data_IF_295064884416
#
_entry.id   IF_295064884416
#
_cell.length_a   1.000
_cell.length_b   1.000
_cell.length_c   1.000
_cell.angle_alpha   90.00
_cell.angle_beta   90.00
_cell.angle_gamma   90.00
#
_symmetry.space_group_name_H-M   'P 1'
#
loop_
_entity.id
_entity.type
_entity.pdbx_description
1 polymer ?
#
# COMPACT_ATOMS: atom_id res chain seq x y z
N UNK A 1 18.66 -59.23 -35.15
CA UNK A 1 18.24 -58.56 -35.18
C UNK A 1 18.65 -57.86 -33.59
N UNK A 2 19.36 -56.18 -33.16
CA UNK A 2 19.38 -55.73 -31.99
C UNK A 2 17.90 -55.05 -31.73
N UNK A 3 17.28 -54.50 -30.54
CA UNK A 3 16.15 -53.95 -30.88
C UNK A 3 16.72 -52.33 -30.79
N UNK A 4 15.81 -51.38 -31.09
CA UNK A 4 15.97 -50.47 -31.06
C UNK A 4 16.18 -49.20 -29.82
N UNK A 5 17.20 -48.49 -29.57
CA UNK A 5 17.59 -47.92 -28.82
C UNK A 5 16.88 -46.81 -28.26
N UNK A 6 15.68 -46.99 -27.05
CA UNK A 6 15.18 -46.21 -26.81
C UNK A 6 15.99 -44.70 -26.35
N UNK A 7 15.70 -43.50 -26.65
CA UNK A 7 16.47 -42.50 -26.32
C UNK A 7 15.65 -41.78 -25.27
N UNK A 8 16.59 -41.62 -24.00
CA UNK A 8 16.31 -40.88 -23.02
C UNK A 8 15.40 -39.36 -23.26
N UNK A 9 14.11 -39.48 -22.67
CA UNK A 9 13.40 -38.15 -22.98
C UNK A 9 13.97 -37.39 -22.34
N UNK A 10 13.94 -35.84 -22.70
CA UNK A 10 14.46 -34.59 -22.43
C UNK A 10 13.52 -34.82 -21.22
N UNK A 11 14.70 -34.15 -19.55
CA UNK A 11 14.01 -33.67 -18.93
C UNK A 11 13.32 -32.72 -18.98
N UNK A 12 12.19 -32.92 -18.33
CA UNK A 12 10.95 -32.24 -18.17
C UNK A 12 11.37 -30.56 -17.83
N UNK A 13 11.44 -29.63 -18.51
CA UNK A 13 12.07 -28.07 -18.31
C UNK A 13 11.80 -27.87 -17.16
N UNK A 14 12.18 -27.63 -16.39
CA UNK A 14 12.13 -26.82 -14.89
C UNK A 14 11.73 -25.76 -15.08
N UNK A 15 10.96 -25.90 -14.32
CA UNK A 15 9.76 -24.44 -14.59
C UNK A 15 11.30 -23.21 -13.97
N UNK A 16 11.49 -22.29 -14.78
CA UNK A 16 12.46 -21.21 -13.65
C UNK A 16 11.87 -20.50 -12.32
N UNK A 17 13.38 -20.37 -11.68
CA UNK A 17 12.90 -19.77 -10.68
C UNK A 17 11.64 -18.30 -10.95
N UNK A 18 10.55 -18.78 -9.87
CA UNK A 18 9.81 -17.72 -10.00
C UNK A 18 10.07 -16.06 -9.67
N UNK A 19 10.00 -15.20 -10.56
CA UNK A 19 10.81 -14.00 -10.34
C UNK A 19 10.49 -13.19 -9.32
N UNK A 20 11.10 -12.67 -8.30
CA UNK A 20 11.40 -12.58 -7.21
C UNK A 20 10.79 -11.08 -6.99
N UNK A 21 9.55 -11.04 -7.13
CA UNK A 21 9.02 -9.65 -6.43
C UNK A 21 9.65 -8.66 -5.70
N UNK A 22 10.56 -7.81 -5.67
CA UNK A 22 11.00 -6.54 -4.69
C UNK A 22 11.49 -5.50 -4.88
N UNK A 23 11.48 -5.24 -6.48
CA UNK A 23 11.39 -4.25 -7.08
C UNK A 23 10.20 -3.04 -7.71
N UNK A 24 9.64 -2.57 -6.75
CA UNK A 24 8.17 -2.14 -7.40
C UNK A 24 8.75 -0.80 -8.28
N UNK A 25 9.79 -0.75 -8.98
CA UNK A 25 10.18 0.47 -10.16
C UNK A 25 10.08 0.16 -11.21
N UNK A 26 9.93 -0.98 -11.72
CA UNK A 26 10.16 -1.16 -13.15
C UNK A 26 8.73 -2.21 -13.64
N UNK A 27 8.68 -2.42 -14.85
CA UNK A 27 6.99 -2.70 -14.99
C UNK A 27 7.24 -4.49 -14.89
N UNK A 28 8.05 -4.92 -15.04
CA UNK A 28 8.34 -6.12 -14.75
C UNK A 28 7.82 -6.26 -13.09
N UNK A 29 8.50 -5.41 -12.17
CA UNK A 29 8.82 -5.75 -10.80
C UNK A 29 7.34 -5.61 -10.22
N UNK A 30 6.54 -4.20 -10.73
CA UNK A 30 4.64 -4.13 -10.47
C UNK A 30 3.96 -5.48 -11.26
N UNK A 31 4.42 -5.88 -12.04
CA UNK A 31 3.99 -6.99 -12.65
C UNK A 31 3.89 -8.18 -11.93
N UNK A 32 5.45 -8.39 -11.12
CA UNK A 32 5.30 -9.32 -10.36
C UNK A 32 4.89 -9.63 -9.12
N UNK A 33 4.60 -8.15 -8.86
CA UNK A 33 3.14 -8.11 -7.53
C UNK A 33 1.89 -8.95 -7.29
N UNK A 34 1.30 -8.48 -8.67
CA UNK A 34 0.64 -9.52 -8.96
C UNK A 34 0.04 -10.79 -8.35
N UNK A 35 1.43 -11.90 -8.36
CA UNK A 35 1.08 -13.20 -7.96
C UNK A 35 1.59 -13.31 -6.28
N UNK A 36 2.03 -11.94 -5.56
CA UNK A 36 2.97 -11.91 -4.53
C UNK A 36 2.60 -12.16 -3.16
N UNK A 37 1.13 -12.52 -2.22
CA UNK A 37 1.28 -12.73 -1.36
C UNK A 37 0.87 -11.30 -0.83
N UNK A 38 -0.18 -10.80 -0.16
CA UNK A 38 -0.63 -9.49 0.25
C UNK A 38 0.02 -9.11 1.18
N UNK A 39 0.03 -9.90 2.25
CA UNK A 39 1.50 -8.80 3.36
C UNK A 39 2.94 -8.65 2.83
N UNK A 40 3.59 -9.07 1.88
CA UNK A 40 4.57 -8.27 1.05
C UNK A 40 3.96 -7.33 0.66
N UNK A 41 3.38 -7.28 -0.22
CA UNK A 41 2.74 -6.41 -1.13
C UNK A 41 2.45 -4.92 0.09
N UNK A 42 1.58 -5.19 1.33
CA UNK A 42 1.40 -4.37 2.39
C UNK A 42 2.86 -3.73 2.75
N UNK A 43 4.02 -4.71 3.16
CA UNK A 43 5.17 -4.23 4.15
C UNK A 43 5.36 -3.36 3.02
N UNK A 44 5.72 -3.06 1.71
CA UNK A 44 6.33 -2.53 0.39
C UNK A 44 5.48 -1.26 0.59
N UNK A 45 4.01 -1.03 0.69
CA UNK A 45 3.53 0.36 0.68
C UNK A 45 3.73 0.91 1.94
N UNK A 46 3.64 -0.05 3.09
CA UNK A 46 4.16 1.05 4.50
C UNK A 46 5.45 0.92 4.43
N UNK A 47 6.66 0.69 3.93
CA UNK A 47 7.87 1.28 3.78
C UNK A 47 7.48 2.15 3.16
N UNK A 48 7.19 2.61 1.85
CA UNK A 48 7.14 3.84 0.90
C UNK A 48 6.21 4.81 1.62
N UNK A 49 4.86 4.63 2.37
CA UNK A 49 3.95 5.48 2.81
C UNK A 49 5.27 6.25 4.18
N UNK A 50 6.03 5.58 4.79
CA UNK A 50 6.78 6.19 6.17
C UNK A 50 7.70 6.85 5.30
N UNK A 51 8.35 6.63 4.01
CA UNK A 51 9.27 7.80 3.39
C UNK A 51 8.44 8.72 2.84
N UNK A 52 7.05 8.52 3.02
CA UNK A 52 6.37 9.87 2.17
C UNK A 52 5.87 10.61 3.57
N UNK A 53 5.30 9.72 4.62
CA UNK A 53 4.96 10.54 5.72
C UNK A 53 6.44 11.56 6.23
N UNK A 54 7.28 10.85 6.56
CA UNK A 54 8.87 11.32 6.52
C UNK A 54 9.33 12.72 6.07
N UNK A 55 9.28 12.37 5.03
CA UNK A 55 9.18 13.87 3.64
C UNK A 55 8.46 14.53 3.87
N UNK A 56 7.32 14.32 4.30
CA UNK A 56 6.00 15.48 4.31
C UNK A 56 6.66 15.97 5.94
N UNK A 57 6.41 15.64 6.99
CA UNK A 57 6.67 16.07 8.19
C UNK A 57 8.00 16.43 7.83
N UNK A 58 8.97 16.47 7.23
CA UNK A 58 10.34 17.44 7.04
C UNK A 58 9.85 18.80 6.47
N UNK A 59 9.23 18.32 5.02
CA UNK A 59 8.48 20.11 5.20
C UNK A 59 8.14 20.78 5.58
N UNK A 60 6.81 20.28 6.65
CA UNK A 60 6.20 20.98 7.69
C UNK A 60 7.24 21.26 8.98
N UNK A 61 8.03 20.45 9.17
CA UNK A 61 8.75 21.03 10.48
C UNK A 61 9.95 21.99 9.79
N UNK A 62 10.51 22.06 8.13
CA UNK A 62 11.67 22.68 8.03
C UNK A 62 10.88 24.36 7.74
N UNK A 63 9.71 24.29 7.32
CA UNK A 63 9.44 25.68 7.04
C UNK A 63 7.90 25.71 7.34
N UNK A 64 7.23 25.47 8.19
CA UNK A 64 5.89 25.99 8.61
C UNK A 64 6.18 26.14 10.39
N UNK A 65 6.56 25.37 10.88
CA UNK A 65 7.04 24.96 12.12
C UNK A 65 7.81 26.24 13.06
N UNK A 66 8.62 26.55 12.01
CA UNK A 66 9.00 27.60 12.62
C UNK A 66 8.31 28.82 12.97
N UNK A 67 7.44 29.43 11.69
CA UNK A 67 6.61 30.06 11.50
C UNK A 67 5.45 30.40 12.43
N UNK A 68 5.04 28.85 12.68
CA UNK A 68 4.24 28.82 13.63
C UNK A 68 4.80 29.44 15.43
N UNK A 69 5.91 28.46 15.38
CA UNK A 69 6.53 29.31 16.34
C UNK A 69 6.75 30.53 16.50
N UNK A 70 7.10 31.10 15.79
CA UNK A 70 7.71 32.71 15.75
C UNK A 70 6.18 33.40 15.83
N UNK A 71 5.36 33.12 15.25
CA UNK A 71 4.28 33.60 15.61
C UNK A 71 3.36 33.40 16.61
N UNK A 72 3.35 32.59 17.33
CA UNK A 72 3.09 32.20 18.75
C UNK A 72 3.74 33.17 19.69
N UNK A 73 5.12 33.40 19.58
CA UNK A 73 5.64 33.95 20.08
C UNK A 73 5.64 35.75 20.39
N UNK A 74 5.21 35.87 19.12
CA UNK A 74 4.92 37.70 18.81
C UNK A 74 3.35 37.74 18.66
N UNK A 75 3.11 36.89 19.25
CA UNK A 75 1.52 37.22 19.80
C UNK A 75 1.24 38.52 20.81
N UNK A 76 0.06 39.59 20.81
CA UNK A 76 0.54 40.49 21.91
C UNK A 76 -0.14 39.58 23.14
N UNK A 77 0.23 40.56 24.17
CA UNK A 77 -1.02 40.00 25.77
C UNK A 77 -2.47 39.91 25.33
N UNK A 78 -2.86 40.75 24.51
CA UNK A 78 -4.41 40.99 24.36
C UNK A 78 -4.80 40.48 22.43
N UNK A 79 -6.22 39.57 22.29
CA UNK A 79 -6.42 39.49 21.02
C UNK A 79 -7.45 38.35 21.03
N UNK A 80 -8.58 38.61 20.62
CA UNK A 80 -9.80 37.43 20.27
C UNK A 80 -10.26 37.21 19.18
N UNK A 81 -10.81 36.29 18.93
CA UNK A 81 -11.86 36.30 17.76
C UNK A 81 -12.92 35.55 18.48
N UNK A 82 -14.63 36.76 18.44
CA UNK A 82 -15.46 36.21 19.39
C UNK A 82 -16.63 37.03 18.71
N UNK A 83 -17.70 36.35 18.76
CA UNK A 83 -19.17 36.45 17.85
C UNK A 83 -18.86 36.79 16.39
N UNK A 84 -17.92 36.01 15.72
CA UNK A 84 -17.44 36.45 14.03
C UNK A 84 -16.70 37.71 14.05
N UNK A 85 -15.88 38.20 15.06
CA UNK A 85 -15.10 39.41 14.94
C UNK A 85 -13.95 39.25 15.64
N UNK A 86 -13.02 40.15 14.84
CA UNK A 86 -11.41 39.78 15.44
C UNK A 86 -11.24 41.09 16.44
N UNK A 87 -10.67 40.78 17.61
CA UNK A 87 -10.87 42.14 18.71
C UNK A 87 -9.07 41.52 18.84
N UNK A 88 -8.10 43.11 18.11
CA UNK A 88 -7.23 43.53 18.07
C UNK A 88 -6.30 44.61 18.30
N UNK A 89 -6.11 45.23 19.06
CA UNK A 89 -5.32 46.31 19.70
C UNK A 89 -4.89 47.01 18.87
N UNK A 90 -4.19 47.08 17.46
CA UNK A 90 -3.79 47.72 16.82
C UNK A 90 -4.65 48.26 15.32
N UNK A 91 -4.52 48.80 14.27
CA UNK A 91 -5.09 49.69 13.41
C UNK A 91 -4.49 49.08 12.32
N UNK A 92 -2.90 49.02 12.25
CA UNK A 92 -2.63 48.65 10.74
C UNK A 92 -2.06 47.15 10.70
N UNK A 93 -1.76 46.37 9.66
CA UNK A 93 -1.76 45.20 9.84
C UNK A 93 0.13 44.80 10.38
N UNK A 94 -0.38 43.48 10.83
CA UNK A 94 0.94 43.28 11.13
C UNK A 94 1.39 41.49 10.85
N UNK A 95 2.38 41.94 10.32
CA UNK A 95 3.22 40.20 9.82
C UNK A 95 3.58 39.40 11.76
N UNK A 96 2.96 38.67 11.97
CA UNK A 96 3.33 37.79 12.57
C UNK A 96 4.79 37.25 12.49
N UNK A 97 4.70 36.71 11.55
CA UNK A 97 5.68 35.86 11.19
C UNK A 97 5.64 35.16 9.60
N UNK A 98 6.71 34.83 8.73
CA UNK A 98 6.42 34.80 7.62
C UNK A 98 7.84 33.85 6.93
N UNK A 99 7.92 33.28 5.83
CA UNK A 99 8.74 32.83 4.84
C UNK A 99 8.66 32.45 3.39
N UNK A 100 9.07 32.21 2.62
CA UNK A 100 8.63 31.64 1.48
C UNK A 100 7.60 30.99 1.34
N UNK A 101 7.17 30.06 2.42
CA UNK A 101 6.41 29.08 2.19
C UNK A 101 4.84 29.46 2.84
N UNK A 102 4.70 30.02 4.12
CA UNK A 102 3.97 30.51 5.21
C UNK A 102 4.27 31.64 5.67
N UNK A 103 2.98 32.69 5.17
CA UNK A 103 2.87 34.03 6.20
C UNK A 103 1.39 34.31 7.07
N UNK A 104 1.77 34.43 8.21
CA UNK A 104 0.60 35.08 9.08
C UNK A 104 1.00 36.01 9.38
N UNK A 105 -0.48 36.81 8.75
CA UNK A 105 -0.73 38.26 9.22
C UNK A 105 -2.03 38.51 9.78
N UNK A 106 -1.97 39.98 10.30
CA UNK A 106 -3.38 39.87 10.89
C UNK A 106 -3.60 41.43 10.45
N UNK A 107 -4.54 41.67 9.78
CA UNK A 107 -5.20 42.42 9.18
C UNK A 107 -6.44 43.42 9.63
N UNK A 108 -6.18 44.31 10.73
CA UNK A 108 -7.86 45.00 11.16
C UNK A 108 -8.20 45.35 10.11
N UNK A 109 -7.91 46.36 9.05
CA UNK A 109 -8.24 46.74 8.19
C UNK A 109 -8.69 45.87 6.39
N UNK A 110 -9.85 45.86 6.13
CA UNK A 110 -10.26 45.15 5.38
C UNK A 110 -9.69 46.40 3.90
N UNK A 111 -9.29 47.59 4.06
CA UNK A 111 -8.90 48.15 2.90
C UNK A 111 -7.22 48.28 2.41
N UNK A 112 -6.50 47.78 3.12
CA UNK A 112 -5.06 47.51 2.80
C UNK A 112 -4.82 46.24 2.76
N UNK A 113 -4.68 45.29 1.30
CA UNK A 113 -4.10 43.97 1.02
C UNK A 113 -2.37 44.15 1.81
N UNK A 114 -2.72 43.19 2.38
CA UNK A 114 -0.92 43.07 2.85
C UNK A 114 -0.62 42.48 1.26
N UNK A 115 0.38 43.06 0.74
CA UNK A 115 0.59 42.15 -0.65
C UNK A 115 1.09 39.90 -0.38
N UNK A 116 0.68 39.56 -1.70
CA UNK A 116 1.27 37.65 -1.13
C UNK A 116 3.07 37.88 -0.96
N UNK A 117 3.27 37.37 -0.58
CA UNK A 117 4.99 37.50 0.50
C UNK A 117 5.53 35.57 0.37
N UNK A 118 4.34 34.80 0.22
CA UNK A 118 4.66 33.62 0.43
C UNK A 118 3.60 32.49 -0.44
N UNK A 119 4.04 31.36 -0.19
CA UNK A 119 3.28 29.93 -1.04
C UNK A 119 1.85 29.81 -0.20
N UNK A 120 1.63 30.41 0.86
CA UNK A 120 0.35 29.78 1.43
C UNK A 120 0.55 31.45 2.42
N UNK A 121 -0.48 32.23 2.25
CA UNK A 121 -0.43 33.32 2.91
C UNK A 121 -2.22 33.02 3.89
N UNK A 122 -1.98 33.05 5.37
CA UNK A 122 -3.35 33.46 6.15
C UNK A 122 -3.61 35.03 6.87
N UNK A 123 -4.67 35.17 6.37
CA UNK A 123 -4.78 36.36 7.17
C UNK A 123 -5.87 36.58 8.13
N UNK A 124 -5.81 37.01 9.47
CA UNK A 124 -6.62 36.99 10.11
C UNK A 124 -7.31 38.91 9.91
N UNK A 125 -8.68 38.98 9.43
CA UNK A 125 -9.12 40.06 8.56
C UNK A 125 -10.33 40.52 10.17
N UNK A 126 -11.24 41.70 10.22
CA UNK A 126 -12.10 41.83 11.43
C UNK A 126 -12.96 40.56 11.22
N UNK A 127 -13.48 39.62 10.17
CA UNK A 127 -15.12 39.20 10.35
C UNK A 127 -14.12 38.01 9.13
N UNK A 128 -13.38 37.83 8.93
CA UNK A 128 -13.22 36.37 8.10
C UNK A 128 -11.26 35.99 8.66
N UNK A 129 -11.38 34.71 7.95
CA UNK A 129 -9.97 34.22 7.62
C UNK A 129 -9.87 34.14 6.44
N UNK A 130 -8.75 34.83 6.10
CA UNK A 130 -8.43 34.71 4.83
C UNK A 130 -7.48 34.17 4.51
N UNK A 131 -7.45 33.05 2.99
CA UNK A 131 -6.04 32.31 2.87
C UNK A 131 -6.18 32.67 1.47
N UNK A 132 -4.40 32.88 1.43
CA UNK A 132 -4.38 33.28 0.00
C UNK A 132 -3.12 32.30 -0.68
N UNK A 133 -3.07 31.84 -1.94
CA UNK A 133 -2.05 30.84 -1.98
C UNK A 133 -2.24 30.88 -4.10
N UNK A 134 -1.52 29.99 -4.86
CA UNK A 134 -1.24 30.29 -6.02
C UNK A 134 -2.86 30.04 -6.56
N UNK A 135 -3.44 28.52 -5.93
CA UNK A 135 -5.08 28.82 -6.15
C UNK A 135 -6.15 29.73 -5.79
N UNK A 136 -6.03 31.24 -5.63
CA UNK A 136 -6.46 31.98 -5.64
C UNK A 136 -6.77 32.39 -4.18
N UNK A 137 -8.26 32.88 -3.56
CA UNK A 137 -7.86 33.74 -2.20
C UNK A 137 -9.26 33.41 -1.77
N UNK A 138 -10.05 32.78 -0.93
CA UNK A 138 -10.85 32.75 -0.32
C UNK A 138 -10.93 33.07 1.52
N UNK A 139 -12.31 33.38 1.38
CA UNK A 139 -12.26 34.14 3.00
C UNK A 139 -13.36 33.16 3.84
N UNK A 140 -12.93 33.23 4.85
CA UNK A 140 -14.07 31.99 5.56
C UNK A 140 -14.22 32.98 6.72
N UNK A 141 -15.76 33.29 6.92
CA UNK A 141 -16.63 33.96 7.99
C UNK A 141 -16.13 33.48 9.53
N UNK A 142 -15.50 33.93 10.54
CA UNK A 142 -15.25 33.24 11.90
C UNK A 142 -16.63 32.72 12.18
N UNK A 143 -16.94 31.39 12.58
CA UNK A 143 -18.21 31.21 13.49
C UNK A 143 -18.79 32.33 14.46
N UNK A 144 -19.66 32.29 14.87
CA UNK A 144 -20.66 33.10 15.87
C UNK A 144 -20.12 32.45 17.44
N UNK A 145 -20.49 31.55 17.08
CA UNK A 145 -20.33 30.94 18.86
C UNK A 145 -19.29 30.13 19.08
N UNK A 146 -18.26 30.61 18.81
CA UNK A 146 -16.69 30.58 19.01
C UNK A 146 -15.84 31.42 19.85
N UNK A 147 -15.22 31.00 21.03
CA UNK A 147 -14.29 32.59 21.10
C UNK A 147 -12.80 31.47 20.67
N UNK A 148 -12.16 32.57 19.86
CA UNK A 148 -10.73 31.99 19.35
C UNK A 148 -9.80 32.64 20.26
N UNK A 149 -8.64 32.44 21.14
CA UNK A 149 -7.65 33.02 21.69
C UNK A 149 -6.79 33.39 20.76
N UNK A 150 -6.58 34.98 20.02
CA UNK A 150 -5.09 35.20 19.75
C UNK A 150 -4.46 35.84 20.56
N UNK A 151 -4.20 35.58 21.87
CA UNK A 151 -3.71 36.12 22.45
C UNK A 151 -1.96 35.30 23.45
N UNK A 152 -1.01 35.12 23.14
CA UNK A 152 0.02 34.36 23.75
C UNK A 152 -0.05 34.18 24.97
N UNK A 153 -0.98 34.73 25.95
CA UNK A 153 -1.31 33.86 27.37
C UNK A 153 -2.15 33.00 27.52
N UNK A 154 -2.65 32.31 26.09
CA UNK A 154 -3.48 31.47 26.17
C UNK A 154 -3.56 30.41 24.98
N UNK A 155 -2.47 30.77 24.24
CA UNK A 155 -1.90 30.06 22.90
C UNK A 155 -0.67 29.45 23.23
N UNK A 156 0.12 30.01 23.79
CA UNK A 156 1.56 29.76 24.20
C UNK A 156 1.51 28.25 25.05
N UNK A 157 0.32 28.46 26.20
CA UNK A 157 0.43 27.13 26.85
C UNK A 157 -0.27 25.96 26.22
N UNK A 158 -0.94 26.54 25.27
CA UNK A 158 -1.87 25.32 24.32
C UNK A 158 -1.18 25.37 23.55
N UNK A 159 -0.18 25.73 22.81
CA UNK A 159 0.62 25.31 21.75
C UNK A 159 2.10 24.32 22.36
N UNK A 160 2.49 25.21 23.02
CA UNK A 160 3.69 24.05 24.58
C UNK A 160 3.22 22.54 24.38
N UNK A 161 1.39 22.39 24.66
CA UNK A 161 0.74 21.56 25.34
C UNK A 161 0.67 20.39 23.96
N UNK A 162 0.92 20.81 23.00
CA UNK A 162 0.20 20.02 21.25
C UNK A 162 1.34 19.81 20.64
N UNK A 163 2.32 21.01 21.20
CA UNK A 163 3.64 20.96 19.53
C UNK A 163 4.26 19.36 19.81
N UNK A 164 4.42 18.45 21.33
CA UNK A 164 5.03 17.53 20.66
C UNK A 164 3.89 16.40 20.22
N UNK A 165 2.52 16.16 20.42
CA UNK A 165 1.39 15.32 19.28
C UNK A 165 1.76 15.82 17.98
N UNK A 166 1.96 17.15 17.67
CA UNK A 166 1.95 17.72 16.15
C UNK A 166 3.01 17.08 15.35
N UNK A 167 4.18 17.01 16.37
CA UNK A 167 5.77 16.90 15.63
C UNK A 167 5.47 15.09 15.56
N UNK A 168 5.48 14.70 16.46
CA UNK A 168 5.88 13.26 16.68
C UNK A 168 4.25 12.26 16.18
N UNK A 169 2.57 12.51 16.42
CA UNK A 169 1.84 12.19 15.74
C UNK A 169 1.51 12.08 14.52
N UNK A 170 1.71 13.95 14.17
CA UNK A 170 1.00 13.96 12.84
C UNK A 170 1.85 12.95 11.36
N UNK A 171 2.72 12.48 11.50
CA UNK A 171 3.34 11.46 11.03
C UNK A 171 2.93 9.99 10.87
N UNK A 172 2.35 9.33 11.81
CA UNK A 172 1.56 8.33 11.90
C UNK A 172 0.49 8.73 11.37
N UNK A 173 -0.78 9.71 11.63
CA UNK A 173 -1.52 9.68 10.50
C UNK A 173 -1.60 9.95 9.34
N UNK A 174 -0.16 10.59 8.91
CA UNK A 174 -0.32 11.19 7.41
C UNK A 174 0.27 9.38 7.09
N UNK A 175 0.68 8.73 7.52
CA UNK A 175 1.33 7.30 6.98
C UNK A 175 0.47 6.37 6.86
N UNK A 176 -0.70 6.36 8.11
CA UNK A 176 -2.22 5.86 8.12
C UNK A 176 -3.05 6.42 6.88
N UNK A 177 -3.01 7.35 6.58
CA UNK A 177 -3.73 8.28 5.49
C UNK A 177 -2.68 8.09 4.15
N UNK A 178 -2.13 7.66 3.92
CA UNK A 178 -0.94 7.13 2.42
C UNK A 178 -1.87 6.16 2.31
N UNK A 179 -1.47 4.86 3.44
CA UNK A 179 -2.09 3.51 3.51
C UNK A 179 -3.40 3.24 3.38
N UNK A 180 -4.17 3.78 3.86
CA UNK A 180 -5.89 4.06 3.79
C UNK A 180 -6.29 4.63 2.20
N UNK A 181 -5.75 5.47 1.53
CA UNK A 181 -5.74 6.09 0.66
C UNK A 181 -5.29 4.97 -0.94
N UNK A 182 -4.30 4.82 -0.70
CA UNK A 182 -3.47 3.76 -1.73
C UNK A 182 -4.39 2.11 -1.84
N UNK A 183 -4.98 2.01 -0.88
CA UNK A 183 -5.86 0.86 -0.62
C UNK A 183 -7.39 0.80 -1.02
N UNK A 184 -7.64 2.09 -0.89
CA UNK A 184 -8.98 2.73 -1.54
C UNK A 184 -8.54 2.54 -2.95
N UNK A 185 -7.81 3.74 -3.24
CA UNK A 185 -7.32 3.27 -4.80
C UNK A 185 -6.88 2.19 -5.59
N UNK A 186 -6.10 1.38 -4.81
CA UNK A 186 -6.15 0.16 -5.72
C UNK A 186 -7.31 -0.96 -5.63
N UNK A 187 -8.38 -0.82 -5.03
CA UNK A 187 -9.82 -1.35 -4.84
C UNK A 187 -10.24 -0.77 -5.96
N UNK A 188 -11.03 0.91 -6.27
CA UNK A 188 -11.45 1.06 -7.13
C UNK A 188 -10.71 0.67 -7.97
N UNK A 189 -9.55 0.27 -8.45
CA UNK A 189 -8.57 0.04 -9.59
C UNK A 189 -9.07 -1.86 -9.93
N UNK A 190 -9.08 -2.68 -9.07
CA UNK A 190 -9.36 -3.69 -9.27
C UNK A 190 -10.39 -4.34 -10.19
N UNK A 191 -11.53 -3.24 -10.66
CA UNK A 191 -12.42 -3.82 -11.51
C UNK A 191 -11.75 -3.32 -13.21
N UNK A 192 -11.13 -1.80 -13.57
CA UNK A 192 -10.50 -1.70 -14.48
C UNK A 192 -10.12 -2.35 -14.92
N UNK A 193 -8.83 -2.38 -14.21
CA UNK A 193 -7.76 -3.01 -14.50
C UNK A 193 -7.69 -4.70 -14.72
N UNK A 194 -9.00 -5.14 -14.51
CA UNK A 194 -9.14 -6.48 -14.39
C UNK A 194 -10.10 -7.01 -16.02
N UNK A 195 -10.81 -5.87 -16.28
CA UNK A 195 -11.11 -5.78 -17.89
C UNK A 195 -10.03 -5.26 -18.87
N UNK A 196 -9.18 -4.20 -18.13
CA UNK A 196 -7.98 -4.49 -19.34
C UNK A 196 -7.14 -5.16 -19.66
N UNK A 197 -6.37 -6.11 -18.74
CA UNK A 197 -6.03 -7.41 -18.29
C UNK A 197 -6.39 -8.43 -19.37
N UNK A 198 -7.93 -8.47 -19.33
CA UNK A 198 -8.88 -9.53 -20.22
C UNK A 198 -8.31 -9.08 -21.68
N UNK A 199 -9.08 -7.41 -21.58
CA UNK A 199 -8.73 -7.57 -23.09
C UNK A 199 -7.41 -7.06 -23.67
N UNK A 200 -5.82 -7.60 -23.34
CA UNK A 200 -4.84 -7.82 -23.88
C UNK A 200 -4.51 -9.21 -23.56
N UNK A 201 -4.88 -9.93 -23.40
CA UNK A 201 -5.48 -11.22 -23.34
C UNK A 201 -4.10 -12.24 -22.18
N UNK A 202 -4.20 -11.30 -20.69
CA UNK A 202 -3.53 -11.65 -19.63
C UNK A 202 -4.24 -12.12 -18.46
N UNK A 203 -4.06 -13.10 -17.48
CA UNK A 203 -4.32 -14.11 -16.38
C UNK A 203 -3.44 -13.32 -15.64
N UNK A 204 -4.80 -12.99 -14.23
CA UNK A 204 -4.51 -12.12 -13.41
C UNK A 204 -6.06 -12.61 -12.24
N UNK A 205 -5.81 -13.02 -10.97
CA UNK A 205 -6.81 -13.20 -10.28
C UNK A 205 -7.44 -11.37 -9.56
N UNK A 206 -8.38 -11.31 -8.91
CA UNK A 206 -8.97 -9.99 -8.37
C UNK A 206 -7.77 -9.66 -7.36
N UNK A 207 -7.45 -10.51 -6.73
CA UNK A 207 -6.48 -10.21 -5.47
C UNK A 207 -4.95 -10.05 -5.92
N UNK A 208 -4.48 -10.37 -7.40
CA UNK A 208 -3.79 -10.20 -7.81
C UNK A 208 -3.92 -8.89 -8.95
N UNK A 209 -4.97 -8.23 -8.89
CA UNK A 209 -4.89 -6.40 -10.01
C UNK A 209 -5.20 -5.81 -8.34
N UNK A 210 -5.82 -6.11 -7.25
CA UNK A 210 -5.46 -4.94 -6.32
C UNK A 210 -4.01 -5.01 -5.91
N UNK A 211 -3.14 -5.84 -6.10
CA UNK A 211 -1.74 -5.91 -5.28
C UNK A 211 -1.13 -5.11 -6.40
N UNK A 212 -1.56 -5.47 -8.11
CA UNK A 212 -0.52 -4.93 -9.11
C UNK A 212 -1.03 -3.41 -8.99
N UNK A 213 -2.64 -2.92 -9.14
CA UNK A 213 -2.73 -1.42 -8.67
C UNK A 213 -2.06 -0.72 -7.64
N UNK A 214 -2.37 -1.73 -6.52
CA UNK A 214 -1.34 -0.92 -5.12
C UNK A 214 0.31 -0.74 -5.38
N UNK A 215 1.04 -1.72 -6.47
CA UNK A 215 2.51 -1.45 -6.80
C UNK A 215 2.44 -0.27 -7.66
N UNK A 216 1.78 -0.10 -8.82
CA UNK A 216 1.45 0.41 -9.48
C UNK A 216 1.56 2.24 -9.28
N UNK A 217 1.05 2.51 -7.75
CA UNK A 217 1.45 3.68 -7.32
C UNK A 217 2.67 4.33 -6.38
N UNK A 218 3.66 2.67 -6.70
CA UNK A 218 5.18 2.90 -5.94
C UNK A 218 5.89 4.05 -6.60
N UNK A 219 6.35 3.89 -7.96
CA UNK A 219 6.94 5.14 -8.91
C UNK A 219 6.71 6.27 -8.46
N UNK A 220 5.59 6.91 -8.77
CA UNK A 220 5.36 8.37 -8.74
C UNK A 220 5.29 8.58 -7.07
N UNK A 221 5.11 7.88 -6.69
CA UNK A 221 5.24 8.09 -4.54
C UNK A 221 7.05 8.10 -4.68
N UNK A 222 7.79 7.88 -5.25
CA UNK A 222 8.93 7.87 -5.12
C UNK A 222 9.37 8.69 -5.55
N UNK A 223 9.15 9.53 -6.94
CA UNK A 223 9.10 10.86 -7.25
C UNK A 223 8.87 11.90 -6.91
N UNK A 224 7.82 11.58 -6.05
CA UNK A 224 7.21 12.62 -5.18
C UNK A 224 7.70 13.04 -4.03
N UNK A 225 7.97 11.64 -3.22
CA UNK A 225 9.23 12.13 -2.38
C UNK A 225 10.43 12.85 -2.69
N UNK A 226 11.30 12.97 -3.89
CA UNK A 226 12.03 13.33 -4.64
C UNK A 226 11.97 14.78 -4.76
N UNK A 227 10.49 15.04 -5.13
CA UNK A 227 10.34 16.48 -5.12
C UNK A 227 9.90 17.53 -3.71
N UNK A 228 9.37 16.79 -3.02
CA UNK A 228 9.22 17.39 -1.65
C UNK A 228 10.23 17.37 -0.66
N UNK A 229 11.59 16.61 -1.31
CA UNK A 229 12.76 16.96 -0.81
C UNK A 229 13.03 18.12 -1.22
N UNK A 230 13.78 18.27 -2.06
CA UNK A 230 13.96 19.28 -3.53
C UNK A 230 13.69 20.84 -2.69
N UNK A 231 11.72 20.69 -2.64
CA UNK A 231 11.22 21.66 -2.18
C UNK A 231 11.53 22.37 -1.19
N UNK A 232 11.88 21.50 0.28
CA UNK A 232 12.11 22.05 1.49
C UNK A 232 13.32 22.00 1.40
N UNK A 233 14.37 22.41 0.49
CA UNK A 233 15.94 22.63 0.41
C UNK A 233 15.90 23.89 -0.62
N UNK A 234 14.46 24.73 -0.80
CA UNK A 234 14.38 25.49 -1.45
C UNK A 234 15.10 25.77 -3.00
N UNK A 235 15.08 23.99 -3.15
CA UNK A 235 15.88 23.73 -4.72
C UNK A 235 14.13 23.64 -5.90
N UNK A 236 13.22 23.36 -5.22
CA UNK A 236 11.79 23.23 -5.90
C UNK A 236 11.21 24.73 -5.47
N UNK A 237 10.46 25.52 -6.62
CA UNK A 237 9.13 26.63 -5.99
C UNK A 237 7.64 25.85 -5.63
N UNK A 238 6.76 26.44 -5.38
CA UNK A 238 5.11 25.69 -5.49
C UNK A 238 5.19 25.63 -6.62
N UNK A 239 5.17 25.95 -7.38
CA UNK A 239 4.73 25.53 -9.22
C UNK A 239 5.50 24.17 -9.80
N UNK A 240 6.64 24.23 -9.23
CA UNK A 240 7.62 23.32 -9.57
C UNK A 240 7.28 22.00 -9.23
N UNK A 241 6.73 22.13 -7.50
CA UNK A 241 6.52 20.96 -6.97
C UNK A 241 5.18 20.46 -7.63
N UNK A 242 3.99 20.96 -7.83
CA UNK A 242 2.78 21.03 -8.94
C UNK A 242 3.05 20.31 -9.74
N UNK A 243 3.99 20.80 -10.52
CA UNK A 243 4.11 19.90 -12.14
C UNK A 243 4.89 18.82 -11.26
N UNK A 244 5.59 18.92 -10.79
CA UNK A 244 6.34 17.24 -9.95
C UNK A 244 5.04 16.35 -9.61
N UNK A 245 4.25 16.64 -9.23
CA UNK A 245 2.89 16.58 -8.59
C UNK A 245 2.13 15.50 -9.83
N UNK A 246 1.94 16.54 -10.90
CA UNK A 246 1.00 16.35 -12.03
C UNK A 246 2.13 15.09 -12.74
N UNK A 247 3.47 14.85 -12.78
CA UNK A 247 4.41 14.04 -13.40
C UNK A 247 4.12 12.93 -12.92
N UNK A 248 4.07 12.37 -11.51
CA UNK A 248 3.86 11.75 -10.64
C UNK A 248 2.37 11.00 -10.73
N UNK A 249 1.04 11.71 -10.91
CA UNK A 249 -0.14 10.94 -11.44
C UNK A 249 0.08 10.11 -12.85
N UNK A 250 1.03 11.39 -13.81
CA UNK A 250 1.39 10.41 -15.04
C UNK A 250 2.13 9.31 -14.95
N UNK A 251 3.11 9.39 -13.91
CA UNK A 251 4.20 7.98 -14.06
C UNK A 251 3.22 7.34 -13.14
N UNK A 252 2.07 6.91 -12.68
CA UNK A 252 1.03 6.06 -12.56
C UNK A 252 0.49 5.67 -13.09
N UNK A 253 -0.33 6.50 -14.23
CA UNK A 253 -1.26 5.87 -14.98
C UNK A 253 0.07 4.95 -16.29
N UNK A 254 1.46 5.45 -16.65
CA UNK A 254 2.31 4.73 -17.18
C UNK A 254 2.23 3.11 -16.67
N UNK A 255 2.69 3.45 -15.07
CA UNK A 255 2.48 1.89 -14.62
C UNK A 255 1.11 1.15 -14.93
N UNK A 256 0.11 1.62 -14.72
CA UNK A 256 -1.45 0.97 -14.86
C UNK A 256 -1.32 0.45 -15.91
N UNK A 257 -0.74 1.08 -17.25
CA UNK A 257 -1.21 0.95 -18.31
C UNK A 257 0.01 -0.25 -18.89
N UNK A 258 1.27 -0.34 -18.79
CA UNK A 258 2.41 -0.64 -18.98
C UNK A 258 2.93 -2.09 -18.26
N UNK A 259 2.43 -2.30 -16.96
CA UNK A 259 2.77 -3.54 -16.55
C UNK A 259 1.87 -4.69 -16.44
N UNK A 260 0.46 -4.36 -16.82
CA UNK A 260 -0.25 -5.69 -16.83
C UNK A 260 0.08 -6.18 -17.77
N UNK A 261 1.07 -5.32 -19.30
CA UNK A 261 1.63 -6.35 -20.43
C UNK A 261 2.70 -7.34 -19.94
N UNK A 262 3.39 -7.12 -19.29
CA UNK A 262 4.29 -8.14 -18.35
C UNK A 262 3.84 -9.39 -17.52
N UNK A 263 2.61 -9.61 -17.84
CA UNK A 263 1.50 -10.48 -16.90
C UNK A 263 1.45 -11.95 -17.87
N UNK A 264 1.64 -12.92 -17.59
CA UNK A 264 1.44 -14.25 -18.58
C UNK A 264 0.61 -14.32 -19.60
N UNK A 265 0.62 -14.96 -20.39
CA UNK A 265 -0.46 -14.71 -21.19
C UNK A 265 -1.72 -15.49 -21.28
N UNK A 266 -3.07 -15.42 -21.49
CA UNK A 266 -4.37 -16.60 -20.89
C UNK A 266 -3.81 -17.61 -22.25
N UNK A 267 -2.86 -18.97 -21.97
CA UNK A 267 -3.20 -19.83 -22.42
C UNK A 267 -4.76 -20.49 -22.97
N UNK A 268 -5.03 -20.09 -24.78
CA UNK A 268 -6.39 -20.60 -25.20
C UNK A 268 -6.31 -22.24 -24.90
N UNK A 269 -7.02 -23.35 -24.47
CA UNK A 269 -7.12 -24.11 -24.63
C UNK A 269 -7.05 -24.96 -25.99
N UNK A 270 -6.30 -25.36 -26.85
CA UNK A 270 -6.24 -25.39 -28.08
C UNK A 270 -7.23 -26.64 -27.97
N UNK A 271 -8.12 -26.15 -29.19
CA UNK A 271 -9.37 -27.21 -29.69
C UNK A 271 -8.76 -28.93 -29.78
N UNK A 272 -7.58 -28.63 -30.21
CA UNK A 272 -6.91 -29.79 -30.52
C UNK A 272 -5.95 -30.72 -29.69
N UNK A 273 -6.06 -30.27 -27.88
CA UNK A 273 -5.69 -30.88 -27.20
C UNK A 273 -6.31 -32.14 -27.06
N UNK A 274 -5.59 -33.49 -27.11
CA UNK A 274 -6.54 -35.00 -26.89
C UNK A 274 -6.49 -34.74 -25.29
N UNK A 275 -7.79 -35.10 -24.18
CA UNK A 275 -7.71 -35.30 -22.80
C UNK A 275 -6.23 -36.07 -22.56
N UNK A 276 -5.78 -35.21 -21.61
CA UNK A 276 -4.77 -35.85 -20.89
C UNK A 276 -5.41 -37.34 -20.05
N UNK A 277 -5.63 -38.25 -20.72
CA UNK A 277 -5.33 -38.70 -19.60
C UNK A 277 -5.16 -39.48 -18.66
N UNK A 278 -5.58 -38.79 -17.17
CA UNK A 278 -4.81 -39.30 -16.16
C UNK A 278 -4.78 -40.99 -15.69
N UNK A 279 -3.52 -41.22 -16.09
CA UNK A 279 -3.10 -42.39 -15.77
C UNK A 279 -3.41 -42.49 -14.49
N UNK A 280 -4.47 -43.30 -13.49
CA UNK A 280 -4.55 -43.99 -12.43
C UNK A 280 -3.13 -44.20 -11.65
N UNK A 281 -2.73 -43.45 -10.74
CA UNK A 281 -1.57 -44.48 -10.20
C UNK A 281 -1.05 -46.24 -9.50
N UNK A 282 -0.17 -46.36 -10.28
CA UNK A 282 0.20 -47.75 -10.53
C UNK A 282 0.06 -47.71 -9.22
N UNK A 283 -0.81 -49.15 -8.67
CA UNK A 283 -1.03 -49.41 -7.13
C UNK A 283 0.72 -49.86 -6.63
N UNK A 284 1.18 -49.78 -5.13
CA UNK A 284 2.09 -49.55 -4.95
C UNK A 284 2.94 -51.38 -5.17
N UNK A 285 4.05 -51.91 -5.99
CA UNK A 285 4.49 -52.99 -5.86
C UNK A 285 4.36 -52.98 -4.52
N UNK A 286 3.60 -54.89 -4.47
CA UNK A 286 3.94 -55.37 -3.41
C UNK A 286 5.17 -55.93 -3.06
N UNK A 287 6.13 -56.05 -1.80
CA UNK A 287 7.78 -55.93 -1.47
C UNK A 287 7.65 -57.59 -2.13
N UNK A 288 8.37 -57.69 -2.59
CA UNK A 288 9.24 -59.53 -3.05
C UNK A 288 9.11 -60.03 -2.52
N UNK A 289 8.05 -60.97 -1.47
CA UNK A 289 8.05 -62.24 -0.99
C UNK A 289 9.80 -63.24 -1.12
N UNK A 290 10.67 -62.95 -0.28
CA UNK A 290 11.51 -63.23 -0.32
C UNK A 290 11.57 -65.30 -0.05
N UNK A 291 11.62 -65.18 -1.10
CA UNK A 291 11.82 -67.27 -0.79
C UNK A 291 12.91 -67.69 -0.43
N UNK A 292 12.44 -68.24 0.61
CA UNK A 292 13.48 -68.93 1.73
C UNK A 292 14.54 -69.97 1.20
N UNK A 293 15.64 -69.87 1.62
CA UNK A 293 16.67 -70.51 1.09
C UNK A 293 16.68 -71.85 1.11
N UNK A 294 16.77 -72.62 0.37
CA UNK A 294 16.57 -74.49 0.82
C UNK A 294 17.46 -74.35 2.03
N UNK A 295 17.36 -75.49 2.00
CA UNK A 295 18.77 -75.48 3.74
C UNK A 295 18.70 -77.53 2.88
N UNK A 296 19.94 -77.86 3.70
CA UNK A 296 19.42 -79.87 3.17
C UNK A 296 18.61 -80.24 3.81
N UNK A 297 18.30 -81.32 3.37
CA UNK A 297 17.52 -82.26 3.82
C UNK A 297 18.85 -82.97 4.94
N UNK A 298 18.17 -83.30 6.19
CA UNK A 298 18.78 -84.31 7.37
C UNK A 298 17.55 -84.82 8.31
N UNK A 299 16.50 -85.37 8.11
CA UNK A 299 15.53 -85.50 9.08
C UNK A 299 16.29 -86.81 9.71
N UNK A 300 16.08 -86.79 11.48
CA UNK A 300 14.93 -88.17 11.62
C UNK A 300 13.76 -87.72 12.50
N UNK A 301 12.78 -88.63 12.00
CA UNK A 301 11.45 -89.41 12.73
C UNK A 301 10.67 -88.43 14.41
N UNK A 302 9.58 -89.06 14.31
CA UNK A 302 8.23 -87.89 15.13
C UNK A 302 8.49 -88.65 16.52
N UNK A 303 7.90 -87.23 17.18
CA UNK A 303 7.33 -87.12 18.44
C UNK A 303 6.12 -86.39 18.39
N UNK A 304 5.05 -86.96 19.42
CA UNK A 304 3.50 -86.78 19.31
C UNK A 304 3.07 -85.92 20.37
N UNK A 305 2.25 -85.07 19.91
CA UNK A 305 0.90 -84.56 20.98
C UNK A 305 0.09 -83.90 20.33
N UNK A 306 -0.51 -83.66 20.00
CA UNK A 306 -2.40 -83.25 20.98
C UNK A 306 -2.44 -82.44 20.97
N UNK A 307 -3.63 -81.70 20.47
CA UNK A 307 -4.59 -81.21 21.30
C UNK A 307 -5.49 -79.94 20.73
N UNK A 308 -6.91 -80.06 20.47
CA UNK A 308 -7.64 -78.93 21.26
C UNK A 308 -7.55 -77.63 20.06
N UNK A 309 -9.04 -77.30 19.10
CA UNK A 309 -9.45 -76.57 18.48
C UNK A 309 -11.04 -77.03 18.69
N UNK A 310 -11.83 -76.21 19.19
CA UNK A 310 -12.92 -76.26 18.92
C UNK A 310 -14.16 -75.55 17.63
N UNK A 311 -15.04 -76.46 17.32
CA UNK A 311 -15.80 -75.77 16.50
C UNK A 311 -16.02 -74.93 15.81
N UNK A 312 -16.91 -74.45 14.72
CA UNK A 312 -17.24 -72.82 14.16
C UNK A 312 -18.76 -72.77 14.60
N UNK A 313 -19.21 -71.83 14.69
CA UNK A 313 -20.85 -71.38 14.99
C UNK A 313 -21.18 -71.11 13.20
N UNK A 314 -22.75 -71.21 13.51
CA UNK A 314 -23.34 -71.52 12.06
C UNK A 314 -23.57 -70.09 11.44
N UNK A 315 -24.15 -70.40 10.10
CA UNK A 315 -24.54 -68.87 9.33
C UNK A 315 -25.79 -68.40 9.76
N UNK A 316 -25.59 -66.89 10.10
CA UNK A 316 -27.09 -66.29 10.06
C UNK A 316 -27.35 -65.17 8.69
N UNK A 317 -28.45 -65.97 7.80
CA UNK A 317 -29.46 -65.04 7.01
C UNK A 317 -29.41 -63.69 7.00
N UNK A 318 -29.58 -63.51 5.46
CA UNK A 318 -30.06 -62.08 4.42
C UNK A 318 -31.23 -61.63 4.66
N UNK A 319 -31.41 -60.57 5.36
CA UNK A 319 -33.12 -60.10 4.95
C UNK A 319 -32.38 -58.58 4.17
N UNK A 320 -33.52 -57.96 2.89
CA UNK A 320 -33.04 -56.84 2.54
C UNK A 320 -33.50 -55.43 2.80
N UNK A 321 -33.21 -54.18 2.37
CA UNK A 321 -33.67 -52.70 2.75
C UNK A 321 -34.87 -52.48 2.12
N UNK A 322 -35.91 -51.95 3.55
CA UNK A 322 -36.78 -50.93 2.80
C UNK A 322 -36.90 -50.01 1.96
N UNK A 323 -37.73 -49.37 1.27
CA UNK A 323 -38.10 -48.18 0.34
C UNK A 323 -38.13 -47.08 1.32
#
# INVERSE_FOLDING_TARGET
MRPPSVAPEPPATAAGPSPVAWQPFTFQGVASFAQASSGRTLVVALVMALAMAWCGVRVFNATWFPVIELAVNRLPAQGEIRHGRLSWSGLKPVTLADNAFLALVVNPDTHTRAGQSADLQIEFQPQALALSSLFGYVALPYPSGWVVPLNRPEVEPLWGAWRPYVRFGLPAVVCAGFLLLWTLLATLLVAPLRLYVSMVRRRVSLGGCWRLGLMALMPGALLMNGALALYTHHRLILVELLLANAAHLVLDLVFLALAPLRLPRAIEPSPLAAPVETRAPRPPALPAQKAPAAAPSDLPAPADAAADAPAPPPPATDYPPPR
#
